data_IF_779746679368
#
_entry.id   IF_779746679368
#
_cell.length_a   1.000
_cell.length_b   1.000
_cell.length_c   1.000
_cell.angle_alpha   90.00
_cell.angle_beta   90.00
_cell.angle_gamma   90.00
#
_symmetry.space_group_name_H-M   'P 1'
#
loop_
_entity.id
_entity.type
_entity.pdbx_description
1 polymer ?
#
# COMPACT_ATOMS: atom_id res chain seq x y z
N UNK A 1 21.60 14.28 25.94
CA UNK A 1 21.73 14.16 25.11
C UNK A 1 21.23 15.47 23.72
N UNK A 2 21.75 15.71 22.23
CA UNK A 2 21.09 17.06 22.24
C UNK A 2 19.99 16.83 21.20
N UNK A 3 18.89 17.17 21.61
CA UNK A 3 17.50 17.29 20.92
C UNK A 3 18.28 17.19 19.07
N UNK A 4 17.97 16.11 18.45
CA UNK A 4 18.08 16.50 16.69
C UNK A 4 16.45 16.93 16.56
N UNK A 5 16.93 18.18 16.11
CA UNK A 5 16.06 18.63 15.14
C UNK A 5 15.85 18.34 13.85
N UNK A 6 14.46 17.29 13.47
CA UNK A 6 14.69 16.99 12.71
C UNK A 6 14.06 17.69 11.63
N UNK A 7 14.71 17.80 10.42
CA UNK A 7 14.29 18.82 9.81
C UNK A 7 13.30 18.14 8.50
N UNK A 8 12.98 18.64 8.17
CA UNK A 8 11.66 17.76 6.55
C UNK A 8 11.39 19.26 5.70
N UNK A 9 12.09 18.16 4.74
CA UNK A 9 12.02 19.24 3.32
C UNK A 9 10.69 19.10 2.32
N UNK A 10 10.55 19.97 2.23
CA UNK A 10 9.33 20.08 1.54
C UNK A 10 9.23 19.12 0.15
N UNK A 11 8.09 18.09 -0.06
CA UNK A 11 8.01 16.86 -0.93
C UNK A 11 8.00 18.52 -2.79
N UNK A 12 8.68 18.71 -3.31
CA UNK A 12 8.16 19.04 -4.86
C UNK A 12 8.01 18.16 -5.20
N UNK A 13 7.06 18.79 -6.70
CA UNK A 13 6.71 17.79 -7.55
C UNK A 13 8.06 18.63 -8.74
N UNK A 14 8.28 17.33 -9.42
CA UNK A 14 9.32 17.42 -9.90
C UNK A 14 8.74 17.39 -11.57
N UNK A 15 8.93 19.07 -12.24
CA UNK A 15 8.40 19.53 -13.37
C UNK A 15 9.37 18.64 -14.54
N UNK A 16 9.15 17.38 -15.29
CA UNK A 16 10.07 17.41 -16.57
C UNK A 16 9.52 17.60 -17.69
N UNK A 17 11.18 17.83 -18.74
CA UNK A 17 11.62 18.87 -19.66
C UNK A 17 10.72 18.32 -20.57
N UNK A 18 10.43 19.10 -21.83
CA UNK A 18 8.91 18.56 -22.92
C UNK A 18 9.37 17.30 -23.57
N UNK A 19 11.10 17.54 -23.68
CA UNK A 19 11.76 17.04 -24.35
C UNK A 19 12.56 15.69 -23.94
N UNK A 20 11.59 15.61 -22.59
CA UNK A 20 12.74 14.05 -21.48
C UNK A 20 12.19 13.25 -21.79
N UNK A 21 12.39 11.54 -21.44
CA UNK A 21 12.39 10.68 -20.91
C UNK A 21 11.10 10.38 -19.99
N UNK A 22 11.34 11.04 -19.12
CA UNK A 22 10.03 10.93 -18.15
C UNK A 22 8.89 11.71 -18.46
N UNK A 23 8.93 12.41 -19.54
CA UNK A 23 7.47 13.11 -20.09
C UNK A 23 6.90 11.72 -20.90
N UNK A 24 7.50 11.12 -21.67
CA UNK A 24 7.14 10.13 -22.60
C UNK A 24 6.75 8.75 -21.57
N UNK A 25 7.46 8.86 -21.15
CA UNK A 25 6.81 7.89 -19.51
C UNK A 25 5.26 8.03 -18.78
N UNK A 26 5.15 9.55 -18.46
CA UNK A 26 4.24 10.09 -18.23
C UNK A 26 2.93 10.02 -18.53
N UNK A 27 3.04 10.30 -20.11
CA UNK A 27 2.66 10.17 -21.00
C UNK A 27 1.67 8.47 -21.42
N UNK A 28 2.40 7.52 -21.44
CA UNK A 28 2.51 6.22 -21.15
C UNK A 28 1.65 5.69 -20.00
N UNK A 29 1.99 6.18 -18.88
CA UNK A 29 1.39 5.79 -17.61
C UNK A 29 0.07 6.34 -17.24
N UNK A 30 -0.46 7.72 -18.04
CA UNK A 30 -1.62 8.40 -18.03
C UNK A 30 -2.69 7.91 -19.11
N UNK A 31 -2.06 7.17 -20.10
CA UNK A 31 -2.70 6.35 -21.20
C UNK A 31 -3.37 4.83 -20.69
N UNK A 32 -2.02 4.40 -19.79
CA UNK A 32 -2.04 2.78 -19.13
C UNK A 32 -3.29 3.44 -17.84
N UNK A 33 -3.55 4.07 -17.45
CA UNK A 33 -4.42 4.15 -16.07
C UNK A 33 -5.62 4.66 -16.35
N UNK A 34 -6.13 5.34 -18.02
CA UNK A 34 -7.69 5.53 -18.18
C UNK A 34 -7.84 4.11 -19.38
N UNK A 35 -7.08 3.30 -19.22
CA UNK A 35 -7.53 2.17 -20.54
C UNK A 35 -8.34 1.02 -19.23
N UNK A 36 -9.68 1.16 -19.90
CA UNK A 36 -10.58 -0.08 -19.45
C UNK A 36 -10.00 -0.99 -19.66
N UNK A 37 -10.21 -1.77 -18.82
CA UNK A 37 -10.58 -2.92 -18.53
C UNK A 37 -11.69 -3.93 -18.81
N UNK A 38 -11.95 -4.66 -20.27
CA UNK A 38 -12.93 -5.32 -20.65
C UNK A 38 -12.90 -6.98 -19.92
N UNK A 39 -14.03 -7.55 -19.71
CA UNK A 39 -13.41 -8.97 -19.30
C UNK A 39 -15.13 -9.62 -18.92
N UNK A 40 -14.95 -10.73 -19.24
CA UNK A 40 -16.16 -11.38 -18.69
C UNK A 40 -16.22 -11.69 -17.91
N UNK A 41 -15.58 -11.94 -16.58
CA UNK A 41 -15.30 -12.02 -15.15
C UNK A 41 -16.39 -11.49 -14.25
N UNK A 42 -17.28 -12.26 -13.68
CA UNK A 42 -18.61 -11.72 -12.80
C UNK A 42 -17.70 -10.79 -11.75
N UNK A 43 -18.37 -9.69 -11.85
CA UNK A 43 -17.88 -8.12 -10.71
C UNK A 43 -17.60 -9.08 -9.37
N UNK A 44 -18.18 -10.11 -8.98
CA UNK A 44 -18.09 -10.83 -7.77
C UNK A 44 -17.00 -11.40 -7.64
N UNK A 45 -16.43 -12.31 -8.60
CA UNK A 45 -15.13 -13.44 -8.71
C UNK A 45 -13.93 -12.25 -8.73
N UNK A 46 -14.22 -11.17 -9.48
CA UNK A 46 -12.70 -10.29 -9.93
C UNK A 46 -12.68 -9.47 -8.24
N UNK A 47 -14.12 -8.83 -7.48
CA UNK A 47 -13.09 -8.20 -6.10
C UNK A 47 -13.02 -9.79 -5.04
N UNK A 48 -13.60 -10.84 -4.99
CA UNK A 48 -13.00 -11.55 -4.32
C UNK A 48 -11.25 -11.96 -4.73
N UNK A 49 -11.03 -11.68 -5.89
CA UNK A 49 -9.66 -12.06 -6.48
C UNK A 49 -8.81 -10.94 -6.06
N UNK A 50 -8.88 -9.66 -6.13
CA UNK A 50 -8.48 -8.51 -5.94
C UNK A 50 -8.21 -8.79 -4.26
N UNK A 51 -9.04 -9.03 -3.33
CA UNK A 51 -9.06 -9.09 -2.20
C UNK A 51 -7.63 -10.25 -1.58
N UNK A 52 -7.82 -11.17 -2.36
CA UNK A 52 -6.72 -12.18 -2.14
C UNK A 52 -5.24 -11.25 -2.58
N UNK A 53 -5.10 -10.92 -3.70
CA UNK A 53 -4.08 -10.19 -3.99
C UNK A 53 -3.67 -9.19 -3.14
N UNK A 54 -4.51 -8.23 -2.42
CA UNK A 54 -4.12 -7.55 -1.79
C UNK A 54 -3.34 -8.31 -0.42
N UNK A 55 -4.01 -9.77 0.61
CA UNK A 55 -3.44 -10.04 1.43
C UNK A 55 -1.72 -10.77 0.74
N UNK A 56 -1.65 -11.05 -0.55
CA UNK A 56 0.05 -11.57 -0.90
C UNK A 56 0.51 -10.21 -0.90
N UNK A 57 0.34 -9.45 -1.50
CA UNK A 57 0.61 -7.90 -1.71
C UNK A 57 1.31 -7.70 -0.18
N UNK A 58 0.42 -7.87 0.96
CA UNK A 58 0.80 -6.88 2.13
C UNK A 58 1.71 -8.41 2.57
N UNK A 59 1.69 -9.45 2.24
CA UNK A 59 2.33 -10.46 2.69
C UNK A 59 4.05 -9.74 2.29
N UNK A 60 4.34 -9.79 0.89
CA UNK A 60 5.16 -9.75 -0.22
C UNK A 60 5.84 -8.53 0.56
N UNK A 61 5.19 -7.04 0.86
CA UNK A 61 5.35 -5.89 1.47
C UNK A 61 6.47 -6.20 2.61
N UNK A 62 6.00 -7.03 3.67
CA UNK A 62 6.31 -6.82 5.04
C UNK A 62 8.22 -8.01 4.34
N UNK A 63 7.80 -9.12 3.77
CA UNK A 63 9.01 -10.05 2.96
C UNK A 63 10.24 -8.82 2.89
N UNK A 64 10.24 -7.88 2.21
CA UNK A 64 10.98 -6.95 1.68
C UNK A 64 11.75 -6.42 2.80
N UNK A 65 11.19 -6.08 3.89
CA UNK A 65 11.21 -5.79 5.24
C UNK A 65 12.24 -6.41 6.37
N UNK A 66 12.07 -7.79 5.82
CA UNK A 66 12.60 -8.72 6.33
C UNK A 66 11.81 -10.60 7.29
N UNK A 67 10.34 -9.94 6.92
CA UNK A 67 9.46 -10.65 7.81
C UNK A 67 9.15 -11.73 6.88
N UNK A 68 8.97 -13.24 7.56
CA UNK A 68 9.60 -14.41 6.84
C UNK A 68 7.98 -14.90 7.33
N UNK A 69 7.04 -14.52 7.55
CA UNK A 69 5.28 -14.92 7.79
C UNK A 69 5.20 -15.19 6.58
N UNK A 70 4.31 -16.93 6.64
CA UNK A 70 4.13 -17.36 5.45
C UNK A 70 2.68 -17.23 4.95
N UNK A 71 2.04 -17.56 3.71
CA UNK A 71 0.88 -17.36 3.64
C UNK A 71 0.30 -17.95 4.45
N UNK A 72 0.08 -19.46 4.49
CA UNK A 72 -0.23 -20.25 5.48
C UNK A 72 -0.85 -19.93 6.59
N UNK A 73 0.76 -19.37 7.56
CA UNK A 73 0.41 -18.77 9.01
C UNK A 73 -0.40 -17.56 9.20
N UNK A 74 -0.25 -16.79 8.19
CA UNK A 74 -1.30 -15.91 7.85
C UNK A 74 -2.37 -15.96 7.59
N UNK A 75 -3.38 -16.90 7.46
CA UNK A 75 -3.82 -17.31 7.01
C UNK A 75 -4.77 -17.78 8.06
N UNK A 76 -4.18 -19.31 8.64
CA UNK A 76 -4.60 -19.76 10.17
C UNK A 76 -4.78 -18.54 10.98
N UNK A 77 -3.95 -17.64 11.30
CA UNK A 77 -3.97 -16.45 12.20
C UNK A 77 -5.50 -15.15 11.67
N UNK A 78 -5.67 -15.52 10.76
CA UNK A 78 -7.10 -14.81 10.39
C UNK A 78 -8.15 -15.74 10.33
N UNK A 79 -8.61 -16.94 10.89
CA UNK A 79 -9.37 -18.35 11.29
C UNK A 79 -9.35 -18.14 12.39
N UNK A 80 -8.69 -17.67 13.12
CA UNK A 80 -8.78 -18.18 14.68
C UNK A 80 -8.27 -16.93 15.43
N UNK A 81 -9.84 -16.91 16.02
CA UNK A 81 -9.46 -15.41 16.43
C UNK A 81 -8.85 -14.96 18.00
N UNK A 82 -8.36 -16.29 18.57
CA UNK A 82 -7.95 -16.54 19.86
C UNK A 82 -6.17 -16.64 19.80
N UNK A 83 -5.65 -16.66 18.78
CA UNK A 83 -4.28 -16.39 18.91
C UNK A 83 -3.12 -14.98 18.84
N UNK A 84 -2.58 -14.98 20.11
CA UNK A 84 -1.83 -13.90 20.51
C UNK A 84 -1.26 -13.44 18.82
N UNK A 85 -1.20 -12.31 18.36
CA UNK A 85 -0.73 -12.07 16.87
C UNK A 85 0.73 -11.66 17.14
N UNK A 86 1.43 -12.27 16.79
CA UNK A 86 3.06 -11.62 17.06
C UNK A 86 2.96 -10.37 15.86
N UNK A 87 4.36 -9.57 16.61
CA UNK A 87 4.64 -8.31 15.77
C UNK A 87 4.79 -8.70 14.24
N UNK A 88 5.04 -9.79 13.37
CA UNK A 88 5.24 -10.40 12.60
C UNK A 88 3.65 -10.36 11.52
N UNK A 89 3.02 -11.31 12.51
CA UNK A 89 1.40 -10.66 11.76
C UNK A 89 0.94 -9.25 11.94
N UNK A 90 0.88 -8.35 12.89
CA UNK A 90 0.89 -7.20 13.15
C UNK A 90 1.50 -6.28 11.88
N UNK A 91 2.63 -6.07 11.31
CA UNK A 91 3.02 -5.48 10.23
C UNK A 91 2.43 -6.07 9.33
N UNK A 92 1.99 -7.17 8.66
CA UNK A 92 0.81 -7.64 7.65
C UNK A 92 -0.25 -6.63 7.40
N UNK A 93 -0.92 -7.13 8.86
CA UNK A 93 -2.45 -6.54 9.13
C UNK A 93 -2.39 -4.93 9.35
N UNK A 94 -1.63 -4.23 9.75
CA UNK A 94 -1.19 -2.43 9.31
C UNK A 94 -1.14 -2.43 7.58
N UNK A 95 -0.35 -3.13 7.04
CA UNK A 95 -0.14 -2.86 5.81
C UNK A 95 -1.50 -3.37 5.07
N UNK A 96 -2.27 -4.19 5.06
CA UNK A 96 -3.27 -4.50 4.84
C UNK A 96 -4.55 -3.33 5.03
N UNK A 97 -4.78 -3.19 6.05
CA UNK A 97 -5.34 -1.74 6.81
C UNK A 97 -5.27 -0.22 6.23
N UNK A 98 -3.73 0.13 5.71
CA UNK A 98 -3.78 0.91 4.96
C UNK A 98 -3.53 0.95 3.07
N UNK A 99 -3.56 -0.40 2.67
CA UNK A 99 -4.24 -0.33 1.50
C UNK A 99 -5.50 -0.36 1.47
N UNK A 100 -6.33 -0.79 1.78
CA UNK A 100 -7.73 -0.75 2.29
C UNK A 100 -8.39 1.23 2.63
N UNK A 101 -7.47 1.67 3.46
CA UNK A 101 -7.36 2.90 3.39
C UNK A 101 -7.41 3.90 2.21
N UNK A 102 -6.23 3.47 1.36
CA UNK A 102 -5.72 4.00 0.07
C UNK A 102 -7.35 3.75 -0.76
N UNK A 103 -7.62 2.88 -0.67
CA UNK A 103 -8.78 2.81 -1.56
C UNK A 103 -9.94 3.50 -1.64
N UNK A 104 -10.90 3.66 -0.42
CA UNK A 104 -11.57 3.96 -0.09
C UNK A 104 -11.57 5.70 -0.10
N UNK A 105 -10.03 6.15 0.18
CA UNK A 105 -10.21 7.60 0.16
C UNK A 105 -9.35 7.99 -0.59
N UNK A 106 -8.89 7.40 -1.54
CA UNK A 106 -7.54 8.38 -2.73
C UNK A 106 -8.29 8.98 -3.63
N UNK A 107 -9.61 8.93 -4.04
CA UNK A 107 -10.23 9.67 -4.58
C UNK A 107 -11.03 11.44 -3.89
N UNK A 108 -10.64 11.16 -2.53
CA UNK A 108 -11.51 12.31 -1.93
C UNK A 108 -10.18 12.94 -1.36
N UNK A 109 -8.90 12.65 -1.01
CA UNK A 109 -7.70 12.94 -0.55
C UNK A 109 -6.51 13.08 -1.36
N UNK A 110 -6.07 14.36 -1.22
CA UNK A 110 -4.81 15.08 -2.26
C UNK A 110 -3.20 14.04 -1.68
N UNK A 111 -2.62 13.29 -2.67
CA UNK A 111 -1.79 12.82 -2.43
C UNK A 111 -0.47 14.26 -1.61
N UNK A 112 -0.68 14.48 -0.05
CA UNK A 112 0.42 15.21 0.24
C UNK A 112 0.79 14.52 1.57
N UNK A 113 1.95 15.81 2.18
CA UNK A 113 2.44 14.93 3.59
C UNK A 113 1.59 14.54 4.52
N UNK A 114 0.49 14.79 4.81
CA UNK A 114 -0.78 14.61 5.82
C UNK A 114 -0.94 13.08 5.49
N UNK A 115 -1.54 12.74 4.22
CA UNK A 115 -1.75 11.79 3.65
C UNK A 115 -0.92 10.51 3.46
N UNK A 116 0.33 10.64 3.80
CA UNK A 116 1.55 9.49 3.80
C UNK A 116 1.90 9.79 5.39
N UNK A 117 1.72 10.80 6.13
CA UNK A 117 2.04 10.51 7.68
C UNK A 117 0.84 9.29 7.89
N UNK A 118 -0.09 9.98 7.51
CA UNK A 118 -1.35 8.68 8.15
C UNK A 118 -1.42 7.50 7.75
N UNK A 119 -1.00 7.12 6.35
CA UNK A 119 -0.33 6.14 5.93
C UNK A 119 0.78 5.26 6.92
N UNK A 120 1.41 6.15 6.96
CA UNK A 120 2.82 5.58 8.06
C UNK A 120 1.99 5.45 9.88
N UNK A 121 1.56 5.96 10.03
CA UNK A 121 1.33 5.83 11.04
C UNK A 121 0.46 4.19 11.51
N UNK A 122 -0.60 4.24 10.22
CA UNK A 122 -1.25 3.05 9.89
C UNK A 122 -0.41 1.91 9.89
N UNK A 123 0.86 2.14 8.93
CA UNK A 123 1.75 0.46 8.90
C UNK A 123 2.78 0.54 10.02
N UNK A 124 3.04 1.18 11.38
CA UNK A 124 3.71 1.90 12.20
C UNK A 124 2.74 0.90 13.50
N UNK A 125 1.73 0.82 13.74
CA UNK A 125 0.92 0.89 14.91
C UNK A 125 0.91 -0.35 15.05
N UNK A 126 1.13 -0.08 16.80
CA UNK A 126 1.57 -1.23 17.75
C UNK A 126 2.73 -2.27 17.47
N UNK A 127 3.86 -1.55 16.38
CA UNK A 127 5.17 -2.19 16.15
C UNK A 127 6.61 -1.79 17.03
#
# INVERSE_FOLDING_TARGET
MPDAKFSHYELKLIEPAFDSPLTDLIIELDHLRKKKLSGSTHPKVFFQIKHIFHTLESIGSARIEGNNTTIAEYIETKLDEGVNVSSAIQEIRNIEKAMGFIEENIKNYPINRAFISEMHKMVVDGL
#
